data_IF_002158189758
#
_entry.id   IF_002158189758
#
_cell.length_a   1.000
_cell.length_b   1.000
_cell.length_c   1.000
_cell.angle_alpha   90.00
_cell.angle_beta   90.00
_cell.angle_gamma   90.00
#
_symmetry.space_group_name_H-M   'P 1'
#
loop_
_entity.id
_entity.type
_entity.pdbx_description
1 polymer ?
#
# COMPACT_ATOMS: atom_id res chain seq x y z
N UNK A 1 3.05 -15.97 -4.20
CA UNK A 1 3.62 -14.39 -4.49
C UNK A 1 3.87 -14.25 -3.10
N UNK A 2 4.97 -13.23 -2.55
CA UNK A 2 5.25 -12.75 -1.46
C UNK A 2 4.58 -11.46 -1.69
N UNK A 3 3.82 -11.13 -0.91
CA UNK A 3 2.74 -9.73 -0.53
C UNK A 3 3.78 -8.45 -0.25
N UNK A 4 3.77 -7.80 -1.11
CA UNK A 4 4.77 -6.44 -0.86
C UNK A 4 4.34 -5.81 0.31
N UNK A 5 5.35 -5.77 1.14
CA UNK A 5 4.81 -4.62 2.62
C UNK A 5 4.59 -3.53 2.66
N UNK A 6 4.03 -2.70 2.63
CA UNK A 6 3.69 -1.12 2.74
C UNK A 6 4.89 -0.68 3.88
N UNK A 7 6.22 -0.43 3.71
CA UNK A 7 6.73 0.34 4.91
C UNK A 7 6.79 2.00 4.82
N UNK A 8 7.03 2.70 5.48
CA UNK A 8 7.99 4.12 5.64
C UNK A 8 8.23 4.43 4.42
N UNK A 9 9.46 3.74 3.90
CA UNK A 9 10.59 3.92 2.89
C UNK A 9 9.19 3.67 1.28
N UNK A 10 8.86 3.02 1.44
CA UNK A 10 8.27 2.35 0.49
C UNK A 10 6.54 3.98 0.03
N UNK A 11 5.66 3.54 1.08
CA UNK A 11 5.63 5.07 1.06
C UNK A 11 5.66 6.31 0.74
N UNK A 12 6.70 6.41 1.05
CA UNK A 12 7.46 7.29 0.75
C UNK A 12 7.52 7.65 -0.93
N UNK A 13 8.73 6.35 -1.20
CA UNK A 13 9.11 6.36 -2.92
C UNK A 13 7.64 6.58 -3.53
N UNK A 14 6.32 5.65 -3.17
CA UNK A 14 5.00 6.13 -3.94
C UNK A 14 4.42 7.40 -3.67
N UNK A 15 4.88 8.09 -2.79
CA UNK A 15 4.68 9.99 -3.12
C UNK A 15 5.47 10.39 -3.82
N UNK A 16 6.83 10.53 -3.68
CA UNK A 16 8.14 10.59 -4.97
C UNK A 16 7.65 10.16 -6.59
N UNK A 17 6.94 9.07 -6.80
CA UNK A 17 6.14 8.38 -8.00
C UNK A 17 4.93 9.34 -8.17
N UNK A 18 3.84 9.66 -7.69
CA UNK A 18 2.85 10.48 -7.59
C UNK A 18 3.34 11.96 -8.16
N UNK A 19 4.58 12.44 -7.39
CA UNK A 19 4.70 13.92 -7.82
C UNK A 19 5.65 13.81 -9.13
N UNK A 20 5.38 12.87 -10.04
CA UNK A 20 6.71 12.36 -10.99
C UNK A 20 7.81 12.78 -11.24
N UNK A 21 8.31 12.18 -9.69
CA UNK A 21 10.06 13.00 -9.97
C UNK A 21 10.93 11.35 -9.88
N UNK A 22 10.37 10.27 -10.42
CA UNK A 22 10.88 8.89 -10.20
C UNK A 22 11.25 8.93 -11.90
N UNK A 23 12.34 8.35 -12.09
CA UNK A 23 12.73 8.27 -13.58
C UNK A 23 13.55 7.35 -13.93
N UNK A 24 13.36 6.80 -15.01
CA UNK A 24 14.55 5.71 -15.25
C UNK A 24 15.90 6.78 -16.90
N UNK A 25 16.93 6.63 -16.56
CA UNK A 25 17.74 7.09 -17.57
C UNK A 25 17.58 5.94 -18.59
N UNK A 26 18.61 6.61 -19.61
CA UNK A 26 19.33 5.64 -20.62
C UNK A 26 19.87 4.76 -20.07
N UNK A 27 20.78 4.47 -19.26
CA UNK A 27 21.35 2.96 -18.90
C UNK A 27 20.60 2.41 -18.02
N UNK A 28 19.38 2.60 -18.23
CA UNK A 28 18.07 1.58 -17.62
C UNK A 28 18.28 1.48 -15.68
N UNK A 29 18.56 2.63 -15.49
CA UNK A 29 19.09 2.56 -13.98
C UNK A 29 17.36 3.50 -13.30
N UNK A 30 17.01 3.20 -12.40
CA UNK A 30 15.87 4.30 -11.86
C UNK A 30 16.63 5.46 -10.30
N UNK A 31 15.96 6.31 -10.61
CA UNK A 31 16.05 6.88 -9.60
C UNK A 31 14.95 8.29 -8.96
N UNK A 32 14.90 8.65 -7.70
CA UNK A 32 13.99 10.12 -7.43
C UNK A 32 15.40 11.34 -7.77
N UNK A 33 14.73 12.50 -8.08
CA UNK A 33 14.92 13.44 -8.30
C UNK A 33 16.00 13.81 -7.28
N UNK A 34 17.35 13.99 -7.65
CA UNK A 34 18.20 14.43 -6.55
C UNK A 34 18.95 13.60 -6.64
N UNK A 35 19.36 12.28 -7.21
CA UNK A 35 20.30 11.19 -7.91
C UNK A 35 20.43 9.81 -6.86
N UNK A 36 19.41 10.03 -6.15
CA UNK A 36 19.14 8.71 -5.32
C UNK A 36 18.50 7.27 -5.78
N UNK A 37 19.47 6.29 -6.06
CA UNK A 37 19.12 5.30 -6.89
C UNK A 37 17.82 4.56 -6.05
N UNK A 38 17.02 4.14 -6.89
CA UNK A 38 16.05 3.47 -6.28
C UNK A 38 15.45 2.32 -7.03
N UNK A 39 16.38 1.34 -7.75
CA UNK A 39 15.81 0.33 -9.12
C UNK A 39 15.75 -0.48 -8.54
N UNK A 40 16.07 -1.56 -7.79
CA UNK A 40 15.36 -2.65 -6.61
C UNK A 40 14.19 -2.33 -6.05
N UNK A 41 13.87 -1.05 -5.67
CA UNK A 41 12.68 -0.79 -4.59
C UNK A 41 11.44 -0.93 -5.54
N UNK A 42 12.02 -0.19 -7.35
CA UNK A 42 10.76 0.55 -7.84
C UNK A 42 10.47 -1.24 -8.90
N UNK A 43 11.75 -2.59 -9.06
CA UNK A 43 11.28 -3.64 -9.63
C UNK A 43 10.35 -4.17 -8.78
N UNK A 44 10.11 -4.21 -7.16
CA UNK A 44 9.60 -5.27 -6.14
C UNK A 44 8.43 -3.99 -6.35
N UNK A 45 7.80 -3.11 -6.71
CA UNK A 45 6.52 -2.51 -6.65
C UNK A 45 6.15 -2.85 -7.99
N UNK A 46 6.52 -2.66 -8.81
CA UNK A 46 6.42 -2.90 -9.93
C UNK A 46 5.76 -4.34 -10.42
N UNK A 47 6.54 -5.61 -9.84
CA UNK A 47 5.83 -6.36 -9.47
C UNK A 47 4.44 -6.96 -8.50
N UNK A 48 4.83 -5.88 -7.79
CA UNK A 48 3.45 -5.55 -6.63
C UNK A 48 2.29 -4.79 -7.61
N UNK A 49 2.53 -4.18 -8.55
CA UNK A 49 1.81 -3.79 -9.47
C UNK A 49 1.42 -2.28 -8.99
N UNK A 50 2.31 -1.79 -8.29
CA UNK A 50 2.22 -0.47 -7.12
C UNK A 50 2.64 1.02 -8.30
N UNK A 51 2.90 0.66 -9.17
CA UNK A 51 3.53 1.62 -10.09
C UNK A 51 4.44 0.74 -11.29
N UNK A 52 4.20 1.62 -12.21
CA UNK A 52 3.96 0.66 -13.41
C UNK A 52 5.48 2.00 -14.29
N UNK A 53 6.14 1.37 -15.41
CA UNK A 53 6.97 2.20 -16.08
C UNK A 53 6.32 2.52 -17.41
N UNK A 54 5.90 3.30 -18.42
CA UNK A 54 4.80 3.27 -19.88
C UNK A 54 6.42 3.71 -20.47
N UNK A 55 5.78 2.58 -21.56
CA UNK A 55 6.79 2.31 -22.94
C UNK A 55 6.97 3.68 -23.63
N UNK A 56 8.26 3.23 -23.98
CA UNK A 56 9.08 4.73 -24.63
C UNK A 56 10.28 4.67 -24.38
N UNK A 57 10.99 5.45 -25.47
CA UNK A 57 12.27 6.31 -25.33
C UNK A 57 12.76 7.55 -24.81
N UNK A 58 13.88 7.32 -24.34
CA UNK A 58 14.15 8.53 -23.36
C UNK A 58 13.81 8.28 -21.94
N UNK A 59 14.21 9.54 -21.59
CA UNK A 59 14.13 9.81 -19.82
C UNK A 59 12.88 9.13 -19.64
N UNK A 60 12.22 8.26 -18.94
CA UNK A 60 10.92 7.37 -18.54
C UNK A 60 10.61 7.83 -17.24
N UNK A 61 9.29 8.70 -16.92
CA UNK A 61 8.76 9.08 -15.68
C UNK A 61 7.85 7.90 -14.93
N UNK A 62 8.24 7.28 -14.34
CA UNK A 62 7.66 6.19 -13.05
C UNK A 62 6.22 7.24 -12.60
N UNK A 63 5.14 6.13 -13.29
CA UNK A 63 3.71 6.18 -12.83
C UNK A 63 3.29 5.57 -11.52
N UNK A 64 2.27 5.82 -10.45
CA UNK A 64 2.05 5.38 -9.72
C UNK A 64 0.45 4.56 -10.22
N UNK A 65 -0.15 3.42 -10.01
CA UNK A 65 -1.01 2.59 -10.11
C UNK A 65 -2.31 2.91 -9.25
N UNK A 66 -3.57 3.03 -9.71
CA UNK A 66 -4.73 2.69 -8.75
C UNK A 66 -4.59 1.69 -7.53
N UNK A 67 -3.80 1.01 -7.29
CA UNK A 67 -3.32 -0.28 -6.38
C UNK A 67 -1.90 0.79 -5.74
N UNK A 68 -1.49 0.97 -6.21
CA UNK A 68 0.25 1.87 -5.64
C UNK A 68 -0.96 3.42 -4.59
N UNK A 69 -1.49 4.00 -5.42
CA UNK A 69 -2.61 5.20 -4.90
C UNK A 69 -3.81 4.59 -3.52
N UNK A 70 -3.69 3.62 -3.54
CA UNK A 70 -4.70 2.44 -2.77
C UNK A 70 -4.19 2.66 -1.20
N UNK A 71 -2.60 2.48 -1.93
CA UNK A 71 -1.59 1.77 -0.22
C UNK A 71 -1.37 3.13 0.26
N UNK A 72 -1.21 4.42 -0.49
CA UNK A 72 -0.93 5.66 -0.21
C UNK A 72 -1.89 6.20 0.66
N UNK A 73 -3.13 5.71 0.46
CA UNK A 73 -4.30 6.74 1.04
C UNK A 73 -4.52 6.02 2.51
N UNK A 74 -4.00 4.79 2.78
CA UNK A 74 -4.36 3.76 3.74
C UNK A 74 -3.36 4.29 5.08
N UNK A 75 -3.93 4.58 6.26
CA UNK A 75 -3.41 4.91 7.51
C UNK A 75 -3.91 3.79 8.22
N UNK A 76 -3.00 3.38 8.85
CA UNK A 76 -2.69 1.99 10.01
C UNK A 76 -2.57 2.69 11.30
N UNK A 77 -3.49 2.78 12.38
CA UNK A 77 -3.43 2.69 13.33
C UNK A 77 -3.34 1.51 14.37
N UNK A 78 -2.27 1.48 15.24
CA UNK A 78 -1.99 0.31 16.19
C UNK A 78 -1.73 0.78 17.75
N UNK A 79 -2.95 0.35 18.41
CA UNK A 79 -3.41 0.47 19.61
C UNK A 79 -3.22 -0.66 20.56
N UNK A 80 -2.10 -1.42 19.90
CA UNK A 80 -1.24 -2.78 20.72
C UNK A 80 -2.72 -3.94 20.70
N UNK A 81 -3.72 -3.90 21.45
CA UNK A 81 -4.78 -5.07 21.28
C UNK A 81 -5.68 -4.49 20.29
N UNK A 82 -5.78 -3.26 19.26
CA UNK A 82 -6.63 -3.09 18.08
C UNK A 82 -5.72 -2.18 17.46
N UNK A 83 -6.50 -2.78 16.17
CA UNK A 83 -5.94 -1.84 14.97
C UNK A 83 -6.64 -1.38 13.92
N UNK A 84 -6.73 -0.21 13.40
CA UNK A 84 -7.66 0.09 12.33
C UNK A 84 -7.01 0.76 11.05
N UNK A 85 -7.58 0.81 9.70
CA UNK A 85 -7.24 0.47 8.31
C UNK A 85 -8.55 2.10 8.26
N UNK A 86 -7.59 3.25 8.16
CA UNK A 86 -8.49 4.29 7.80
C UNK A 86 -7.88 5.03 6.53
N UNK A 87 -9.20 5.72 6.20
CA UNK A 87 -9.06 6.81 4.64
C UNK A 87 -9.47 7.90 4.85
N UNK A 88 -9.24 8.91 3.92
CA UNK A 88 -9.93 10.17 4.31
C UNK A 88 -9.08 11.14 5.12
N UNK A 89 -9.65 12.56 5.33
CA UNK A 89 -8.40 13.14 6.16
C UNK A 89 -8.81 13.41 7.43
N UNK A 90 -7.71 13.51 8.34
CA UNK A 90 -7.27 13.58 9.44
C UNK A 90 -8.25 13.96 10.37
N UNK A 91 -9.04 14.99 10.29
CA UNK A 91 -10.49 15.58 10.89
C UNK A 91 -11.51 14.69 10.87
N UNK A 92 -11.55 14.11 9.78
CA UNK A 92 -12.78 12.96 9.63
C UNK A 92 -12.64 11.84 8.72
N UNK A 93 -11.79 10.72 9.36
CA UNK A 93 -11.48 9.56 8.55
C UNK A 93 -12.79 8.48 8.36
N UNK A 94 -12.56 7.81 7.75
CA UNK A 94 -13.10 6.75 7.32
C UNK A 94 -12.89 5.36 7.77
N UNK A 95 -13.39 5.01 8.81
CA UNK A 95 -12.63 3.38 9.57
C UNK A 95 -12.97 1.90 8.18
N UNK A 96 -12.08 1.98 7.86
CA UNK A 96 -12.39 0.45 5.92
C UNK A 96 -12.48 -0.36 6.66
N UNK A 97 -11.36 -0.69 7.64
CA UNK A 97 -11.11 -2.23 8.45
C UNK A 97 -10.67 -2.48 9.55
N UNK A 98 -10.44 -3.38 10.16
CA UNK A 98 -10.17 -3.54 12.00
C UNK A 98 -9.36 -4.30 12.18
N UNK A 99 -8.51 -4.53 12.94
CA UNK A 99 -7.59 -5.37 13.30
C UNK A 99 -7.95 -5.95 14.96
N UNK A 100 -8.87 -6.75 15.85
CA UNK A 100 -8.98 -6.90 16.95
C UNK A 100 -7.86 -7.87 17.66
N UNK A 101 -7.66 -8.07 18.74
CA UNK A 101 -6.64 -9.41 19.26
C UNK A 101 -7.94 -9.62 20.58
N UNK A 102 -8.18 -11.14 20.31
CA UNK A 102 -9.40 -12.11 21.05
C UNK A 102 -8.08 -12.39 21.88
N UNK A 103 -8.19 -12.40 23.00
CA UNK A 103 -7.50 -13.26 24.31
C UNK A 103 -8.26 -14.69 24.56
N UNK A 104 -9.12 -15.07 24.16
CA UNK A 104 -10.42 -16.50 24.54
C UNK A 104 -8.67 -17.84 24.36
N UNK A 105 -7.65 -17.74 23.26
CA UNK A 105 -7.29 -18.51 23.84
C UNK A 105 -5.29 -18.94 23.64
N UNK A 106 -5.25 -17.67 24.36
CA UNK A 106 -3.96 -17.59 25.10
C UNK A 106 -2.88 -17.23 24.37
N UNK A 107 -3.39 -17.28 23.22
CA UNK A 107 -1.69 -16.65 22.14
C UNK A 107 -1.62 -15.59 21.47
N UNK A 108 -2.56 -14.98 21.42
CA UNK A 108 -2.71 -13.42 21.22
C UNK A 108 -2.39 -13.47 19.73
N UNK A 109 -3.91 -14.36 19.31
CA UNK A 109 -4.26 -14.19 17.91
C UNK A 109 -5.10 -13.07 17.58
N UNK A 110 -5.02 -12.01 16.07
CA UNK A 110 -5.62 -10.89 15.79
C UNK A 110 -6.61 -11.56 14.74
N UNK A 111 -7.73 -11.13 14.90
CA UNK A 111 -8.86 -11.01 13.61
C UNK A 111 -9.09 -9.62 13.14
N UNK A 112 -9.00 -10.03 11.85
CA UNK A 112 -8.84 -9.05 10.62
C UNK A 112 -10.03 -8.82 9.93
N UNK A 113 -11.03 -7.93 9.54
CA UNK A 113 -12.31 -7.37 9.30
C UNK A 113 -12.00 -6.23 8.12
N UNK A 114 -12.58 -6.18 6.83
CA UNK A 114 -12.19 -5.20 6.10
C UNK A 114 -13.47 -5.31 5.43
N UNK A 115 -14.41 -3.68 5.45
CA UNK A 115 -15.32 -3.67 4.77
C UNK A 115 -16.66 -4.84 5.08
N UNK A 116 -17.32 -5.17 4.30
CA UNK A 116 -18.65 -6.33 4.58
C UNK A 116 -17.34 -8.10 3.80
N UNK A 117 -16.24 -7.95 4.14
CA UNK A 117 -15.51 -8.89 4.12
C UNK A 117 -15.20 -10.01 5.34
N UNK A 118 -15.08 -11.61 4.73
CA UNK A 118 -14.94 -12.26 5.99
C UNK A 118 -13.75 -12.19 6.81
N UNK A 119 -13.75 -11.85 8.41
CA UNK A 119 -12.87 -12.11 9.47
C UNK A 119 -11.56 -12.88 9.22
N UNK A 120 -10.38 -13.10 9.35
CA UNK A 120 -9.38 -13.26 8.94
C UNK A 120 -8.57 -13.64 10.03
N UNK A 121 -8.12 -14.95 10.80
CA UNK A 121 -7.21 -15.04 11.84
C UNK A 121 -5.87 -14.86 11.30
N UNK A 122 -4.82 -14.10 12.11
CA UNK A 122 -3.41 -13.67 12.39
C UNK A 122 -2.53 -13.92 13.50
N UNK A 123 -1.08 -13.89 13.42
CA UNK A 123 -1.24 -13.65 14.57
C UNK A 123 0.10 -12.51 14.45
N UNK A 124 0.40 -11.61 15.47
CA UNK A 124 1.63 -10.43 15.68
C UNK A 124 1.44 -9.82 14.32
N UNK A 125 2.77 -9.58 13.95
CA UNK A 125 2.91 -8.48 12.57
C UNK A 125 2.52 -8.48 11.46
N UNK A 126 1.88 -10.07 10.73
CA UNK A 126 1.36 -10.52 9.81
C UNK A 126 -0.16 -9.73 9.74
N UNK A 127 -0.81 -9.79 11.29
CA UNK A 127 -2.36 -9.18 11.37
C UNK A 127 -2.17 -8.06 10.49
N UNK A 128 -1.25 -6.75 10.82
CA UNK A 128 -1.53 -5.88 10.69
C UNK A 128 -0.83 -5.89 8.76
N UNK A 129 -0.16 -6.54 8.62
CA UNK A 129 -0.30 -6.34 6.98
C UNK A 129 -1.09 -6.87 6.20
N UNK A 130 -1.83 -8.18 6.84
CA UNK A 130 -3.07 -8.74 5.90
C UNK A 130 -4.26 -7.33 6.37
N UNK A 131 -4.32 -6.87 7.27
CA UNK A 131 -5.22 -5.19 7.51
C UNK A 131 -5.53 -4.35 6.48
N UNK A 132 -3.69 -3.87 6.34
CA UNK A 132 -3.30 -2.71 5.36
C UNK A 132 -3.59 -3.47 4.05
N UNK A 133 -2.93 -4.98 3.61
CA UNK A 133 -3.15 -5.51 2.14
C UNK A 133 -4.73 -5.55 1.90
N UNK A 134 -6.41 -5.98 2.89
CA UNK A 134 -6.92 -6.00 2.30
C UNK A 134 -7.98 -4.72 1.88
N UNK A 135 -7.36 -3.67 2.86
CA UNK A 135 -8.20 -2.70 3.12
C UNK A 135 -7.30 -1.58 1.50
N UNK A 136 -6.22 -2.16 0.93
CA UNK A 136 -5.75 -2.19 -0.30
C UNK A 136 -6.62 -1.98 -1.26
N UNK A 137 -6.85 -3.86 -1.21
CA UNK A 137 -7.74 -4.25 -1.88
C UNK A 137 -9.08 -3.54 -2.36
N UNK A 138 -9.42 -3.16 -1.33
CA UNK A 138 -10.62 -2.98 -1.04
C UNK A 138 -11.22 -1.26 -1.56
N UNK A 139 -10.22 -0.71 -1.90
CA UNK A 139 -9.91 1.12 -2.02
C UNK A 139 -9.56 0.93 -3.37
N UNK A 140 -8.44 0.02 -3.85
CA UNK A 140 -7.99 -0.51 -5.14
C UNK A 140 -9.50 -0.29 -6.15
N UNK A 141 -10.56 -1.54 -5.86
CA UNK A 141 -11.85 -1.38 -6.69
C UNK A 141 -12.35 -0.89 -6.76
N UNK A 142 -12.84 0.27 -5.18
CA UNK A 142 -13.79 1.34 -5.64
C UNK A 142 -13.14 2.56 -6.59
N UNK A 143 -11.75 2.91 -6.05
CA UNK A 143 -10.63 3.44 -7.34
C UNK A 143 -11.21 3.05 -8.83
N UNK A 144 -10.79 2.05 -8.89
CA UNK A 144 -11.39 0.80 -10.68
C UNK A 144 -12.62 1.31 -11.27
N UNK A 145 -13.80 1.22 -9.56
CA UNK A 145 -15.17 1.58 -10.81
C UNK A 145 -15.86 2.95 -10.76
N UNK A 146 -14.97 4.02 -10.17
CA UNK A 146 -15.28 5.31 -10.14
C UNK A 146 -14.86 5.80 -11.07
N UNK A 147 -13.54 5.15 -11.77
CA UNK A 147 -13.03 5.37 -13.54
C UNK A 147 -13.89 5.18 -14.75
N UNK A 148 -14.57 3.64 -14.30
CA UNK A 148 -15.85 3.70 -15.20
C UNK A 148 -17.31 4.28 -15.24
N UNK A 149 -17.51 4.99 -14.38
CA UNK A 149 -18.69 5.74 -14.62
C UNK A 149 -18.69 7.42 -15.04
#
# INVERSE_FOLDING_TARGET
MSALHPTPARLGLLGEVAQGRVFRDAAGADYVSGGRRVSAQLAEMERARWVALPDGQGLRTWQITHLGTAHRMIRILNYGTHAVAEIGPDDTPEVIGEARRRSETGRGSWWVQVGQGEAVCRTGSAALAELRRRAADLVAAQLAEAVTT
#
